data_IF_248629425449
#
_entry.id   IF_248629425449
#
_cell.length_a   1.000
_cell.length_b   1.000
_cell.length_c   1.000
_cell.angle_alpha   90.00
_cell.angle_beta   90.00
_cell.angle_gamma   90.00
#
_symmetry.space_group_name_H-M   'P 1'
#
loop_
_entity.id
_entity.type
_entity.pdbx_description
1 polymer ?
#
# COMPACT_ATOMS: atom_id res chain seq x y z
N UNK A 1 -5.72 66.39 36.18
CA UNK A 1 -6.26 65.39 35.78
C UNK A 1 -6.15 65.26 34.14
N UNK A 2 -5.45 64.20 34.17
CA UNK A 2 -5.48 63.69 32.22
C UNK A 2 -6.72 63.21 31.94
N UNK A 3 -7.18 62.96 31.14
CA UNK A 3 -8.64 61.92 30.58
C UNK A 3 -7.97 60.90 30.53
N UNK A 4 -8.47 59.96 31.21
CA UNK A 4 -8.90 58.01 31.05
C UNK A 4 -9.84 57.72 29.89
N UNK A 5 -9.64 58.06 28.93
CA UNK A 5 -10.64 57.54 27.83
C UNK A 5 -9.62 57.56 26.52
N UNK A 6 -8.61 57.83 25.85
CA UNK A 6 -8.49 58.01 24.91
C UNK A 6 -7.81 56.98 23.86
N UNK A 7 -7.22 55.62 24.77
CA UNK A 7 -6.87 54.56 24.37
C UNK A 7 -7.93 53.29 23.25
N UNK A 8 -9.19 53.31 23.65
CA UNK A 8 -9.55 52.74 22.76
C UNK A 8 -10.38 53.25 22.07
N UNK A 9 -10.46 54.12 21.86
CA UNK A 9 -10.69 55.17 19.85
C UNK A 9 -9.30 54.89 19.31
N UNK A 10 -8.26 55.11 19.58
CA UNK A 10 -7.12 54.33 19.20
C UNK A 10 -7.00 53.05 19.22
N UNK A 11 -7.25 52.15 19.53
CA UNK A 11 -7.49 50.84 19.29
C UNK A 11 -8.32 50.34 18.15
N UNK A 12 -9.36 50.57 18.03
CA UNK A 12 -10.74 50.38 17.52
C UNK A 12 -9.90 50.85 16.10
N UNK A 13 -9.22 52.18 16.28
CA UNK A 13 -8.97 52.68 14.78
C UNK A 13 -7.54 51.61 14.29
N UNK A 14 -6.72 51.19 15.09
CA UNK A 14 -6.15 50.28 14.35
C UNK A 14 -6.42 48.79 14.19
N UNK A 15 -7.60 48.45 14.98
CA UNK A 15 -8.02 47.17 14.85
C UNK A 15 -8.63 47.14 13.64
N UNK A 16 -9.08 48.06 13.05
CA UNK A 16 -10.07 48.26 12.12
C UNK A 16 -8.93 48.72 10.49
N UNK A 17 -7.60 48.91 10.79
CA UNK A 17 -6.85 49.01 9.79
C UNK A 17 -6.49 47.83 9.51
N UNK A 18 -6.14 47.30 10.61
CA UNK A 18 -5.16 45.33 10.71
C UNK A 18 -6.59 44.49 9.68
N UNK A 19 -7.35 44.41 10.13
CA UNK A 19 -8.66 44.00 9.58
C UNK A 19 -9.27 44.49 8.12
N UNK A 20 -8.86 45.47 7.92
CA UNK A 20 -8.47 45.74 5.87
C UNK A 20 -7.73 44.98 5.51
N UNK A 21 -6.13 45.05 6.24
CA UNK A 21 -4.73 44.98 5.61
C UNK A 21 -5.09 43.56 5.33
N UNK A 22 -5.91 42.27 6.47
CA UNK A 22 -5.60 41.31 6.29
C UNK A 22 -7.08 40.71 5.20
N UNK A 23 -7.95 41.45 5.34
CA UNK A 23 -9.34 41.92 3.94
C UNK A 23 -8.49 41.42 2.44
N UNK A 24 -7.31 42.80 2.80
CA UNK A 24 -6.53 42.52 1.30
C UNK A 24 -5.61 41.32 1.29
N UNK A 25 -4.80 41.37 2.39
CA UNK A 25 -3.87 39.77 2.14
C UNK A 25 -4.92 38.67 1.99
N UNK A 26 -6.15 38.94 2.67
CA UNK A 26 -6.84 36.89 2.32
C UNK A 26 -7.47 37.59 0.88
N UNK A 27 -7.46 38.26 0.06
CA UNK A 27 -7.96 38.62 -1.09
C UNK A 27 -6.95 38.15 -2.02
N UNK A 28 -5.80 38.97 -1.56
CA UNK A 28 -4.45 38.45 -2.61
C UNK A 28 -4.04 36.92 -2.65
N UNK A 29 -4.28 35.99 -1.24
CA UNK A 29 -3.95 34.72 -1.09
C UNK A 29 -5.10 34.06 -2.16
N UNK A 30 -6.43 34.67 -1.94
CA UNK A 30 -7.11 33.76 -2.71
C UNK A 30 -6.98 34.03 -4.27
N UNK A 31 -6.25 35.05 -4.48
CA UNK A 31 -6.17 35.21 -6.07
C UNK A 31 -5.20 34.86 -6.59
N UNK A 32 -3.65 34.49 -5.61
CA UNK A 32 -2.79 33.34 -5.79
C UNK A 32 -3.11 32.07 -5.77
N UNK A 33 -4.16 31.93 -5.21
CA UNK A 33 -4.91 30.63 -4.93
C UNK A 33 -5.43 29.86 -6.71
N UNK A 34 -6.18 30.95 -6.97
CA UNK A 34 -6.94 30.96 -7.75
C UNK A 34 -6.06 30.65 -9.55
N UNK A 35 -4.71 31.78 -9.54
CA UNK A 35 -3.93 31.66 -10.30
C UNK A 35 -3.25 30.16 -10.24
N UNK A 36 -2.86 29.96 -9.08
CA UNK A 36 -1.97 28.55 -9.14
C UNK A 36 -2.98 27.43 -9.75
N UNK A 37 -3.93 27.82 -8.73
CA UNK A 37 -5.14 26.49 -9.33
C UNK A 37 -5.25 26.52 -10.85
N UNK A 38 -5.44 27.73 -11.36
CA UNK A 38 -6.21 28.18 -12.80
C UNK A 38 -4.63 27.18 -13.74
N UNK A 39 -3.09 27.45 -12.75
CA UNK A 39 -2.02 26.98 -13.82
C UNK A 39 -1.78 25.37 -13.62
N UNK A 40 -2.43 25.03 -12.25
CA UNK A 40 -2.34 23.40 -11.97
C UNK A 40 -3.25 23.08 -12.95
N UNK A 41 -4.46 23.42 -13.19
CA UNK A 41 -5.81 23.32 -13.98
C UNK A 41 -4.97 22.66 -15.55
N UNK A 42 -4.81 21.60 -15.35
CA UNK A 42 -4.56 20.58 -16.79
C UNK A 42 -5.28 21.17 -17.79
N UNK A 43 -4.97 22.39 -18.85
CA UNK A 43 -5.76 22.39 -19.77
C UNK A 43 -5.63 21.76 -20.77
N UNK A 44 -4.38 20.43 -20.76
CA UNK A 44 -4.37 19.40 -21.75
C UNK A 44 -4.95 18.20 -22.13
N UNK A 45 -5.61 17.68 -20.33
CA UNK A 45 -6.35 16.53 -20.57
C UNK A 45 -7.17 16.24 -21.79
N UNK A 46 -7.01 16.41 -22.90
CA UNK A 46 -8.09 15.81 -23.49
C UNK A 46 -8.70 14.68 -23.43
N UNK A 47 -9.89 14.74 -22.65
CA UNK A 47 -10.50 13.37 -23.15
C UNK A 47 -10.48 12.54 -21.62
N UNK A 48 -9.93 12.50 -21.05
CA UNK A 48 -9.47 11.48 -19.44
C UNK A 48 -9.73 11.70 -18.44
N UNK A 49 -10.05 12.55 -18.17
CA UNK A 49 -10.98 12.72 -16.37
C UNK A 49 -12.06 13.26 -16.82
N UNK A 50 -12.53 13.66 -17.82
CA UNK A 50 -13.74 13.88 -18.13
C UNK A 50 -14.40 12.40 -18.29
N UNK A 51 -14.25 11.38 -19.18
CA UNK A 51 -14.77 10.24 -19.17
C UNK A 51 -14.93 8.83 -18.26
N UNK A 52 -13.79 9.51 -16.79
CA UNK A 52 -14.01 8.55 -15.62
C UNK A 52 -14.92 9.81 -14.60
N UNK A 53 -15.22 10.70 -14.68
CA UNK A 53 -16.19 11.52 -13.79
C UNK A 53 -17.47 11.12 -14.51
N UNK A 54 -17.75 11.60 -15.74
CA UNK A 54 -18.65 10.99 -16.36
C UNK A 54 -19.44 9.33 -16.26
N UNK A 55 -18.02 8.60 -16.13
CA UNK A 55 -18.69 7.25 -15.73
C UNK A 55 -18.82 6.97 -13.59
N UNK A 56 -18.64 7.78 -13.05
CA UNK A 56 -18.66 7.36 -11.96
C UNK A 56 -19.69 8.22 -11.60
N UNK A 57 -20.13 9.32 -12.35
CA UNK A 57 -21.60 10.17 -11.87
C UNK A 57 -22.41 9.14 -12.45
N UNK A 58 -22.64 8.69 -13.78
CA UNK A 58 -23.89 7.75 -14.19
C UNK A 58 -23.64 6.44 -13.32
N UNK A 59 -22.31 5.96 -12.59
CA UNK A 59 -22.67 4.98 -11.78
C UNK A 59 -23.47 5.02 -10.34
N UNK A 60 -23.38 6.42 -9.91
CA UNK A 60 -24.24 7.04 -8.87
C UNK A 60 -25.49 7.51 -8.92
N UNK A 61 -25.54 8.23 -9.83
CA UNK A 61 -26.95 8.25 -10.56
C UNK A 61 -27.70 6.32 -11.05
N UNK A 62 -27.19 5.54 -11.42
CA UNK A 62 -27.59 4.14 -11.69
C UNK A 62 -27.84 3.64 -9.94
N UNK A 63 -27.16 3.88 -9.02
CA UNK A 63 -26.93 3.47 -7.27
C UNK A 63 -27.96 3.90 -6.81
N UNK A 64 -28.39 5.42 -7.11
CA UNK A 64 -29.43 6.51 -6.24
C UNK A 64 -30.67 5.78 -7.12
N UNK A 65 -30.98 5.80 -7.88
CA UNK A 65 -31.97 4.98 -8.75
C UNK A 65 -32.56 3.69 -8.67
N UNK A 66 -31.74 2.91 -8.39
CA UNK A 66 -32.03 1.50 -7.54
C UNK A 66 -32.04 1.57 -6.22
N UNK A 67 -31.64 2.67 -5.29
CA UNK A 67 -32.42 2.81 -4.26
C UNK A 67 -33.21 3.60 -4.24
N UNK A 68 -34.02 4.14 -4.79
CA UNK A 68 -35.07 4.80 -5.04
C UNK A 68 -36.32 3.82 -5.09
N UNK A 69 -36.09 3.21 -6.73
CA UNK A 69 -36.48 2.26 -6.91
C UNK A 69 -37.08 0.92 -5.85
N UNK A 70 -36.08 0.30 -4.94
CA UNK A 70 -35.90 -0.59 -3.83
C UNK A 70 -36.67 0.25 -2.46
N UNK A 71 -36.80 1.38 -2.65
CA UNK A 71 -37.68 1.79 -0.78
C UNK A 71 -39.12 2.10 -1.69
N UNK A 72 -39.10 2.23 -2.87
CA UNK A 72 -40.98 2.33 -3.40
C UNK A 72 -41.34 1.06 -3.62
N UNK A 73 -40.60 0.01 -3.98
CA UNK A 73 -40.72 -1.71 -3.57
C UNK A 73 -41.07 -1.85 -2.26
N UNK A 74 -40.23 -1.22 -1.43
CA UNK A 74 -40.31 -1.96 0.23
C UNK A 74 -41.38 -1.10 0.35
N UNK A 75 -41.80 0.01 0.16
CA UNK A 75 -43.43 0.94 0.61
C UNK A 75 -44.29 -0.05 0.00
N UNK A 76 -44.19 -0.63 -1.16
CA UNK A 76 -45.24 -1.17 -1.91
C UNK A 76 -45.68 -2.28 -1.38
N UNK A 77 -44.57 -3.30 -0.68
CA UNK A 77 -44.26 -4.41 0.09
C UNK A 77 -45.25 -4.48 1.41
N UNK A 78 -44.69 -3.18 1.97
CA UNK A 78 -45.33 -2.45 3.22
C UNK A 78 -46.74 -2.62 3.57
N UNK A 79 -47.36 -1.82 2.22
CA UNK A 79 -48.74 -1.36 2.18
C UNK A 79 -49.49 -2.81 1.97
N UNK A 80 -48.50 -3.90 0.88
CA UNK A 80 -49.29 -5.08 0.90
C UNK A 80 -49.92 -5.62 1.96
N UNK A 81 -48.30 -5.84 2.80
CA UNK A 81 -48.07 -6.45 4.04
C UNK A 81 -49.60 -6.19 5.35
N UNK A 82 -49.75 -4.83 4.98
CA UNK A 82 -50.65 -4.19 6.31
C UNK A 82 -52.27 -4.58 5.60
N UNK A 83 -52.51 -5.24 4.52
CA UNK A 83 -53.87 -5.49 4.20
C UNK A 83 -54.29 -7.00 4.39
N UNK A 84 -53.94 -7.36 5.37
CA UNK A 84 -54.89 -8.86 6.55
C UNK A 84 -54.51 -8.91 7.50
N UNK A 85 -56.00 -8.71 8.24
CA UNK A 85 -56.30 -8.92 9.27
C UNK A 85 -56.08 -10.03 10.61
N UNK A 86 -55.68 -10.34 11.67
CA UNK A 86 -55.57 -11.44 12.12
C UNK A 86 -56.32 -12.55 12.54
N UNK A 87 -55.74 -14.27 12.55
CA UNK A 87 -56.48 -14.42 14.06
C UNK A 87 -55.54 -16.13 13.99
N UNK A 88 -55.32 -16.73 15.12
CA UNK A 88 -53.79 -17.75 15.61
C UNK A 88 -54.53 -19.02 15.66
N UNK A 89 -53.21 -19.98 16.00
CA UNK A 89 -53.14 -20.85 16.97
C UNK A 89 -52.50 -22.29 16.55
N UNK A 90 -51.69 -22.36 17.27
CA UNK A 90 -51.09 -23.93 17.75
C UNK A 90 -50.57 -25.26 16.85
N UNK A 91 -49.27 -25.23 17.31
CA UNK A 91 -49.16 -26.39 17.50
C UNK A 91 -48.56 -27.60 16.92
N UNK A 92 -47.00 -28.21 17.65
CA UNK A 92 -46.37 -29.46 17.81
C UNK A 92 -46.76 -30.67 17.24
N UNK A 93 -45.20 -31.24 16.80
CA UNK A 93 -44.89 -32.51 16.14
C UNK A 93 -45.38 -32.85 14.78
N UNK A 94 -44.56 -33.95 14.03
CA UNK A 94 -43.37 -34.33 14.19
C UNK A 94 -43.07 -35.37 13.01
N UNK A 95 -41.94 -35.74 12.58
CA UNK A 95 -41.89 -36.91 12.22
C UNK A 95 -42.36 -37.30 10.78
N UNK A 96 -41.37 -37.44 9.66
CA UNK A 96 -41.32 -38.54 9.03
C UNK A 96 -41.20 -38.57 7.24
N UNK A 97 -39.83 -39.02 6.72
CA UNK A 97 -39.37 -39.63 5.79
C UNK A 97 -39.84 -39.41 4.54
N UNK A 98 -38.90 -39.58 3.70
CA UNK A 98 -38.53 -39.88 1.91
C UNK A 98 -38.28 -39.58 0.77
N UNK A 99 -37.26 -38.96 0.15
CA UNK A 99 -36.84 -39.40 -0.66
C UNK A 99 -36.99 -38.49 -1.90
N UNK A 100 -35.92 -37.25 -2.42
CA UNK A 100 -35.62 -37.73 -4.09
C UNK A 100 -34.26 -36.90 -4.33
N UNK A 101 -33.73 -37.59 -4.69
CA UNK A 101 -32.51 -37.56 -5.23
C UNK A 101 -32.38 -36.28 -6.45
N UNK A 102 -30.99 -35.30 -5.87
CA UNK A 102 -29.99 -34.46 -7.12
C UNK A 102 -28.80 -34.39 -6.27
N UNK A 103 -27.74 -34.37 -6.78
CA UNK A 103 -26.50 -33.66 -6.63
C UNK A 103 -26.32 -33.04 -6.86
N UNK A 104 -25.25 -31.64 -6.28
CA UNK A 104 -23.91 -32.21 -7.20
C UNK A 104 -23.15 -32.38 -5.85
N UNK A 105 -21.53 -33.20 -6.41
CA UNK A 105 -20.29 -32.66 -5.53
C UNK A 105 -19.55 -31.66 -5.25
N UNK A 106 -18.64 -31.74 -4.50
CA UNK A 106 -17.48 -32.41 -3.80
C UNK A 106 -16.73 -31.64 -2.58
N UNK A 107 -15.86 -32.40 -1.41
CA UNK A 107 -14.74 -32.71 -1.98
C UNK A 107 -14.05 -34.02 -1.04
N UNK A 108 -13.27 -34.60 -1.35
CA UNK A 108 -12.18 -35.30 -0.55
C UNK A 108 -12.15 -36.41 -0.40
N UNK A 109 -10.91 -37.00 -0.21
CA UNK A 109 -10.35 -38.77 0.23
C UNK A 109 -10.75 -39.63 -0.17
N UNK A 110 -9.79 -40.66 -1.18
CA UNK A 110 -9.69 -42.30 -0.53
C UNK A 110 -8.10 -42.05 -1.79
N UNK A 111 -7.28 -42.13 -0.29
CA UNK A 111 -6.85 -43.27 0.16
C UNK A 111 -6.36 -44.85 -0.59
N UNK A 112 -4.68 -44.64 -0.69
CA UNK A 112 -4.20 -45.90 -0.24
C UNK A 112 -4.42 -46.95 -1.71
N UNK A 113 -2.61 -47.66 -2.41
CA UNK A 113 -2.94 -49.19 -2.22
C UNK A 113 -1.89 -49.00 -3.97
N UNK A 114 -0.46 -49.14 -3.84
CA UNK A 114 0.05 -50.11 -3.92
C UNK A 114 0.28 -50.65 -5.84
N UNK A 115 1.83 -50.60 -6.15
CA UNK A 115 1.54 -51.44 -7.52
C UNK A 115 2.98 -51.18 -8.18
N UNK A 116 4.05 -51.83 -7.21
CA UNK A 116 5.53 -52.36 -8.16
C UNK A 116 5.22 -52.77 -8.73
N UNK A 117 5.57 -52.62 -10.13
CA UNK A 117 6.09 -53.62 -11.07
C UNK A 117 7.07 -52.82 -12.10
N UNK A 118 8.60 -53.41 -12.32
CA UNK A 118 9.38 -53.11 -12.82
C UNK A 118 9.22 -53.73 -14.31
N UNK A 119 10.75 -53.43 -15.14
CA UNK A 119 11.09 -53.82 -15.93
C UNK A 119 10.98 -53.11 -17.64
N UNK A 120 11.91 -52.12 -18.13
CA UNK A 120 11.85 -51.26 -19.21
C UNK A 120 12.67 -50.85 -19.18
N UNK A 121 14.11 -51.10 -19.53
CA UNK A 121 15.41 -49.89 -19.87
C UNK A 121 15.76 -50.28 -21.40
N UNK A 122 15.51 -49.05 -21.74
CA UNK A 122 16.51 -49.01 -23.09
C UNK A 122 17.66 -47.89 -22.73
N UNK A 123 18.61 -47.65 -22.80
CA UNK A 123 19.75 -46.59 -22.80
C UNK A 123 20.10 -46.10 -23.69
N UNK A 124 19.80 -44.77 -23.40
CA UNK A 124 20.99 -43.99 -24.30
C UNK A 124 21.73 -42.81 -23.66
N UNK A 125 22.86 -43.25 -23.34
CA UNK A 125 24.20 -42.07 -22.80
C UNK A 125 24.15 -41.27 -22.25
N UNK A 126 24.87 -42.09 -20.80
CA UNK A 126 24.90 -40.82 -19.66
C UNK A 126 26.35 -40.14 -19.62
N UNK A 127 26.39 -38.78 -20.43
CA UNK A 127 27.38 -38.26 -20.32
C UNK A 127 27.15 -37.31 -18.38
N UNK A 128 27.82 -38.00 -17.61
CA UNK A 128 27.65 -37.62 -15.97
C UNK A 128 28.42 -36.87 -16.39
N UNK A 129 27.83 -34.93 -15.71
CA UNK A 129 27.72 -34.68 -15.39
C UNK A 129 27.78 -34.93 -13.50
N UNK A 130 29.03 -34.70 -12.91
CA UNK A 130 29.22 -34.90 -11.90
C UNK A 130 27.97 -34.24 -10.95
N UNK A 131 27.53 -34.86 -9.70
CA UNK A 131 26.01 -34.37 -9.18
C UNK A 131 26.95 -32.98 -8.71
N UNK A 132 26.54 -32.01 -8.76
CA UNK A 132 26.65 -30.65 -8.16
C UNK A 132 26.46 -30.66 -6.45
N UNK A 133 27.00 -30.75 -5.83
CA UNK A 133 26.74 -31.12 -4.49
C UNK A 133 25.89 -29.85 -4.36
N UNK A 134 24.28 -30.24 -3.85
CA UNK A 134 23.37 -28.78 -3.45
C UNK A 134 24.07 -28.13 -2.50
N UNK A 135 23.66 -26.79 -2.89
CA UNK A 135 24.14 -25.87 -2.27
C UNK A 135 23.36 -25.57 -1.15
N UNK A 136 24.19 -26.14 0.09
CA UNK A 136 23.38 -25.22 1.30
C UNK A 136 23.40 -24.08 1.73
N UNK A 137 22.43 -23.84 2.12
CA UNK A 137 22.17 -22.13 2.25
C UNK A 137 21.42 -22.32 4.12
N UNK A 138 22.05 -21.74 5.49
CA UNK A 138 21.60 -21.64 6.57
C UNK A 138 21.37 -20.35 6.94
N UNK A 139 19.92 -19.81 6.89
CA UNK A 139 19.85 -18.44 7.55
C UNK A 139 19.26 -18.27 8.86
N UNK A 140 19.89 -18.23 9.72
CA UNK A 140 19.86 -18.10 10.95
C UNK A 140 18.58 -16.68 11.29
N UNK A 141 17.96 -16.35 12.23
CA UNK A 141 17.42 -15.18 12.53
C UNK A 141 16.15 -14.45 11.07
N UNK A 142 15.46 -13.63 11.37
CA UNK A 142 14.18 -13.06 10.37
C UNK A 142 14.86 -12.74 9.42
N UNK A 143 15.72 -11.59 9.75
CA UNK A 143 16.56 -11.03 8.48
C UNK A 143 16.91 -11.75 7.49
N UNK A 144 18.24 -12.81 7.58
CA UNK A 144 18.79 -13.43 6.83
C UNK A 144 17.90 -14.77 6.34
N UNK A 145 16.54 -15.23 6.90
CA UNK A 145 15.65 -15.57 5.83
C UNK A 145 14.65 -14.85 4.77
N UNK A 146 14.57 -13.60 5.02
CA UNK A 146 13.91 -12.62 4.47
C UNK A 146 14.54 -12.35 3.47
N UNK A 147 16.50 -11.93 3.14
CA UNK A 147 17.28 -12.30 2.86
C UNK A 147 17.54 -12.96 1.14
N UNK A 148 17.08 -14.20 2.06
CA UNK A 148 17.89 -15.42 1.20
C UNK A 148 16.27 -16.18 0.19
N UNK A 149 15.63 -15.54 0.98
CA UNK A 149 13.78 -15.74 0.17
C UNK A 149 14.03 -14.61 -0.76
N UNK A 150 14.19 -13.23 -0.72
CA UNK A 150 14.46 -12.62 -1.61
C UNK A 150 15.10 -13.28 -3.38
N UNK A 151 16.26 -13.73 -2.44
CA UNK A 151 16.95 -14.24 -3.35
C UNK A 151 16.74 -15.96 -4.43
N UNK A 152 15.58 -16.21 -3.17
CA UNK A 152 15.35 -17.25 -4.28
C UNK A 152 14.28 -17.26 -4.74
N UNK A 153 13.18 -16.12 -4.21
CA UNK A 153 11.97 -16.08 -5.20
C UNK A 153 11.85 -15.40 -6.03
N UNK A 154 13.50 -14.64 -6.56
CA UNK A 154 13.52 -13.64 -7.45
C UNK A 154 13.56 -13.96 -8.65
N UNK A 155 13.00 -13.91 -9.72
CA UNK A 155 12.56 -14.39 -11.11
C UNK A 155 14.16 -14.03 -11.72
N UNK A 156 14.74 -14.96 -12.02
CA UNK A 156 15.96 -14.73 -13.08
C UNK A 156 15.64 -14.08 -14.30
N UNK A 157 14.70 -14.29 -14.95
CA UNK A 157 14.16 -14.16 -16.71
C UNK A 157 14.49 -12.91 -16.60
N UNK A 158 15.29 -12.46 -17.36
CA UNK A 158 15.92 -10.94 -18.40
C UNK A 158 15.11 -9.67 -17.60
N UNK A 159 13.68 -9.97 -18.42
CA UNK A 159 12.77 -9.35 -18.14
C UNK A 159 12.41 -8.74 -16.61
N UNK A 160 12.39 -9.86 -15.68
CA UNK A 160 11.83 -9.52 -14.47
C UNK A 160 13.70 -8.64 -13.57
N UNK A 161 14.61 -9.40 -13.62
CA UNK A 161 16.07 -8.66 -13.76
C UNK A 161 15.75 -7.25 -14.31
N UNK A 162 15.60 -6.98 -15.31
CA UNK A 162 15.67 -5.66 -15.81
C UNK A 162 15.13 -4.91 -15.41
N UNK A 163 13.34 -5.20 -14.89
CA UNK A 163 12.62 -4.40 -14.06
C UNK A 163 13.26 -4.52 -12.29
N UNK A 164 13.96 -5.27 -11.98
CA UNK A 164 14.29 -4.92 -10.81
C UNK A 164 15.73 -4.34 -10.41
N UNK A 165 16.43 -4.00 -11.83
CA UNK A 165 17.48 -2.97 -12.10
C UNK A 165 17.24 -1.60 -12.45
N UNK A 166 15.82 -1.49 -12.77
CA UNK A 166 15.33 -0.29 -13.47
C UNK A 166 14.67 0.35 -11.92
N UNK A 167 14.09 0.09 -10.72
CA UNK A 167 13.95 0.26 -9.79
C UNK A 167 15.34 0.74 -8.60
N UNK A 168 16.52 0.42 -9.09
CA UNK A 168 17.29 0.68 -8.24
C UNK A 168 17.70 2.29 -8.09
N UNK A 169 17.68 2.91 -7.04
CA UNK A 169 17.68 4.40 -6.91
C UNK A 169 19.32 4.94 -7.56
N UNK A 170 19.22 6.01 -8.56
CA UNK A 170 20.24 6.89 -8.79
C UNK A 170 20.78 7.99 -8.14
N UNK A 171 19.48 8.65 -6.97
CA UNK A 171 19.13 9.68 -6.73
C UNK A 171 19.09 9.30 -4.92
N UNK A 172 20.26 8.76 -4.04
CA UNK A 172 19.64 8.69 -3.08
C UNK A 172 19.39 9.98 -2.13
N UNK A 173 20.26 11.22 -2.63
CA UNK A 173 19.91 12.39 -1.87
C UNK A 173 18.66 12.93 -2.17
N UNK A 174 18.03 12.77 -3.43
CA UNK A 174 16.26 13.33 -3.18
C UNK A 174 15.58 12.15 -2.90
N UNK A 175 15.93 11.12 -2.60
CA UNK A 175 14.86 10.17 -1.59
C UNK A 175 15.16 10.39 -0.07
N UNK A 176 16.21 10.39 0.01
CA UNK A 176 16.42 10.84 1.65
C UNK A 176 15.77 11.58 2.39
N UNK A 177 15.16 12.68 1.96
CA UNK A 177 14.42 14.29 2.55
C UNK A 177 12.86 13.17 2.48
N UNK A 178 12.38 12.74 1.62
CA UNK A 178 11.51 11.68 1.66
C UNK A 178 10.99 10.86 2.60
N UNK A 179 12.02 9.91 2.86
CA UNK A 179 11.85 8.83 3.61
C UNK A 179 12.38 9.15 4.89
N UNK A 180 13.17 10.17 4.79
CA UNK A 180 13.37 10.58 6.88
C UNK A 180 11.96 11.03 6.87
N UNK A 181 11.45 12.06 6.18
CA UNK A 181 9.67 12.68 6.73
C UNK A 181 9.05 11.31 6.79
N UNK A 182 8.78 10.37 5.78
CA UNK A 182 7.85 8.81 6.31
C UNK A 182 8.53 8.37 7.34
N UNK A 183 9.44 8.51 7.92
CA UNK A 183 10.24 7.90 8.86
C UNK A 183 10.06 8.65 10.16
N UNK A 184 9.81 9.86 9.85
CA UNK A 184 9.88 10.52 10.84
C UNK A 184 8.24 10.81 11.47
N UNK A 185 6.94 10.76 10.12
CA UNK A 185 5.89 11.11 10.71
C UNK A 185 5.37 9.49 11.42
N UNK A 186 5.70 8.44 10.68
CA UNK A 186 5.70 7.09 11.23
C UNK A 186 6.08 6.89 13.09
N UNK A 187 7.60 7.21 13.04
CA UNK A 187 8.25 7.12 14.14
C UNK A 187 8.12 7.78 15.60
N UNK A 188 7.31 9.62 15.34
CA UNK A 188 7.45 10.67 15.82
C UNK A 188 6.13 10.07 17.26
N UNK A 189 4.88 9.32 17.06
CA UNK A 189 4.38 9.25 18.18
C UNK A 189 4.56 8.22 19.36
N UNK A 190 5.62 7.27 18.16
CA UNK A 190 6.42 6.30 19.44
C UNK A 190 7.60 6.76 20.28
N UNK A 191 8.15 7.78 19.69
CA UNK A 191 8.79 8.24 20.51
C UNK A 191 8.84 9.55 21.11
N UNK A 192 7.60 9.55 21.11
CA UNK A 192 7.01 10.62 21.92
C UNK A 192 6.56 10.19 23.26
N UNK A 193 6.07 8.87 23.02
CA UNK A 193 5.58 7.50 24.26
C UNK A 193 6.96 7.58 24.96
N UNK A 194 8.10 7.04 24.51
CA UNK A 194 9.23 6.57 24.71
C UNK A 194 10.26 7.65 25.73
N UNK A 195 9.96 8.61 25.10
CA UNK A 195 10.76 9.79 25.74
C UNK A 195 9.70 11.09 25.50
N UNK A 196 8.94 10.85 26.85
CA UNK A 196 7.85 12.41 27.12
C UNK A 196 8.99 12.82 27.38
N UNK A 197 8.85 14.68 27.26
CA UNK A 197 9.02 16.24 27.66
C UNK A 197 10.03 16.35 26.51
N UNK A 198 10.92 15.51 26.04
CA UNK A 198 11.15 15.93 24.87
C UNK A 198 10.73 17.19 24.15
N UNK A 199 11.70 18.42 23.25
CA UNK A 199 11.61 19.14 22.54
C UNK A 199 11.27 18.92 21.42
N UNK A 200 10.37 19.13 20.08
CA UNK A 200 10.35 18.57 18.19
C UNK A 200 10.99 18.58 18.10
N UNK A 201 12.31 19.18 18.54
CA UNK A 201 13.24 19.79 17.64
C UNK A 201 14.31 18.35 18.27
N UNK A 202 14.32 18.27 19.32
CA UNK A 202 15.38 17.04 19.89
C UNK A 202 14.38 15.46 19.13
N UNK A 203 13.17 15.45 18.96
CA UNK A 203 12.75 14.33 18.60
C UNK A 203 13.30 14.31 17.45
N UNK A 204 13.29 15.09 16.62
CA UNK A 204 13.72 14.95 15.06
C UNK A 204 15.16 14.44 14.81
N UNK A 205 15.75 15.29 16.17
CA UNK A 205 17.33 14.82 15.93
C UNK A 205 17.48 13.22 16.59
N UNK A 206 16.59 12.67 17.72
CA UNK A 206 16.83 11.51 17.65
C UNK A 206 16.41 10.81 16.30
N UNK A 207 15.56 10.99 16.27
CA UNK A 207 15.11 10.10 15.05
C UNK A 207 15.60 10.34 13.89
N UNK A 208 16.16 11.41 13.32
CA UNK A 208 17.30 11.32 12.42
C UNK A 208 18.61 10.43 12.74
N UNK A 209 19.10 10.25 13.64
CA UNK A 209 20.70 9.24 14.19
C UNK A 209 19.42 7.92 14.24
N UNK A 210 18.18 8.25 14.32
CA UNK A 210 18.00 6.39 14.34
C UNK A 210 18.03 5.79 12.66
N UNK A 211 17.36 7.12 12.15
CA UNK A 211 17.29 6.97 10.57
C UNK A 211 18.70 6.61 10.28
N UNK A 212 19.65 6.94 10.58
CA UNK A 212 20.83 7.20 9.80
C UNK A 212 21.43 6.02 9.72
N UNK A 213 21.07 5.27 10.71
CA UNK A 213 21.63 3.72 11.05
C UNK A 213 20.17 3.08 10.18
N UNK A 214 19.20 3.20 10.17
CA UNK A 214 18.40 2.12 9.64
C UNK A 214 18.24 1.88 8.26
N UNK A 215 17.76 0.53 7.89
CA UNK A 215 18.08 -0.26 6.39
C UNK A 215 17.00 1.01 5.37
N UNK A 216 16.28 1.56 6.15
CA UNK A 216 15.20 2.38 5.20
C UNK A 216 15.70 3.38 4.89
N UNK A 217 17.16 3.93 5.08
CA UNK A 217 17.93 4.87 4.44
C UNK A 217 18.23 4.52 3.16
N UNK A 218 18.19 5.58 2.36
CA UNK A 218 18.59 5.06 0.79
C UNK A 218 20.35 4.91 0.39
N UNK A 219 20.77 5.76 1.61
CA UNK A 219 22.20 5.66 1.46
C UNK A 219 22.42 4.34 2.06
N UNK A 220 22.05 3.19 2.44
CA UNK A 220 22.45 2.26 3.21
C UNK A 220 22.14 1.27 2.14
N UNK A 221 21.39 1.47 1.30
CA UNK A 221 20.93 0.50 0.39
C UNK A 221 22.20 0.70 -1.25
N UNK A 222 21.83 -0.37 -2.27
CA UNK A 222 22.83 -0.32 -3.32
C UNK A 222 22.44 1.06 -4.10
N UNK A 223 23.28 2.15 -4.24
CA UNK A 223 23.29 2.78 -4.83
C UNK A 223 24.35 2.97 -5.80
N UNK A 224 23.57 3.18 -7.35
CA UNK A 224 24.50 3.75 -8.71
C UNK A 224 24.67 4.54 -9.23
N UNK A 225 25.79 4.71 -9.57
CA UNK A 225 26.30 6.14 -10.33
C UNK A 225 25.19 5.92 -11.53
N UNK A 226 24.88 8.06 -11.46
CA UNK A 226 23.61 8.43 -12.23
C UNK A 226 23.42 8.08 -13.41
N UNK A 227 25.08 8.07 -14.42
CA UNK A 227 25.29 7.44 -15.88
C UNK A 227 25.53 6.20 -16.11
N UNK A 228 25.15 5.33 -14.85
CA UNK A 228 25.58 3.84 -15.21
C UNK A 228 24.62 3.23 -16.13
N UNK A 229 25.32 2.40 -16.67
CA UNK A 229 24.15 1.33 -18.14
C UNK A 229 23.86 0.62 -17.51
N UNK A 230 22.68 0.07 -18.16
CA UNK A 230 21.35 -1.33 -18.23
C UNK A 230 22.00 -2.30 -17.60
N UNK A 231 23.24 -2.73 -18.18
CA UNK A 231 23.82 -3.77 -17.53
C UNK A 231 24.84 -3.34 -16.88
N UNK A 232 25.42 -2.45 -16.24
CA UNK A 232 26.24 -2.22 -14.34
C UNK A 232 25.31 -2.29 -13.44
N UNK A 233 23.73 -1.99 -13.97
CA UNK A 233 22.60 -2.15 -12.47
C UNK A 233 22.06 -3.40 -12.64
N UNK A 234 22.00 -4.22 -13.57
CA UNK A 234 22.07 -5.72 -13.70
C UNK A 234 22.98 -6.82 -12.58
N UNK A 235 24.65 -5.89 -13.44
CA UNK A 235 25.53 -6.33 -12.40
C UNK A 235 25.52 -6.43 -10.79
N UNK A 236 25.06 -4.74 -10.97
CA UNK A 236 25.16 -4.51 -9.51
C UNK A 236 23.95 -5.10 -8.19
N UNK A 237 23.02 -6.12 -9.12
CA UNK A 237 22.25 -6.37 -8.21
C UNK A 237 22.29 -7.75 -8.23
N UNK A 238 22.57 -8.80 -9.32
CA UNK A 238 23.54 -9.80 -9.26
C UNK A 238 24.74 -10.04 -8.23
N UNK A 239 25.93 -8.83 -8.32
CA UNK A 239 26.28 -8.93 -7.02
C UNK A 239 26.05 -8.90 -5.79
N UNK A 240 24.81 -7.88 -5.08
CA UNK A 240 24.04 -7.87 -4.03
C UNK A 240 23.76 -9.49 -3.93
N UNK A 241 22.80 -9.80 -5.09
CA UNK A 241 22.46 -11.20 -4.62
C UNK A 241 23.61 -12.80 -3.89
N UNK A 242 24.82 -12.18 -4.87
CA UNK A 242 25.57 -13.22 -4.79
C UNK A 242 26.67 -13.09 -3.15
N UNK A 243 26.72 -11.60 -3.05
CA UNK A 243 26.74 -11.36 -1.42
C UNK A 243 26.02 -12.03 -0.28
N UNK A 244 24.83 -11.64 -0.46
CA UNK A 244 23.67 -12.61 0.33
C UNK A 244 24.08 -14.38 0.20
N UNK A 245 23.91 -14.36 -0.91
CA UNK A 245 24.32 -16.22 -1.24
C UNK A 245 25.62 -16.32 -0.52
N UNK A 246 26.60 -15.65 -0.65
CA UNK A 246 27.97 -15.92 -0.42
C UNK A 246 28.25 -15.98 1.30
N UNK A 247 27.15 -14.66 2.13
CA UNK A 247 26.69 -14.75 3.39
C UNK A 247 26.19 -16.03 4.03
N UNK A 248 25.10 -16.20 3.13
CA UNK A 248 24.39 -17.21 3.67
C UNK A 248 24.73 -19.17 3.56
N UNK A 249 25.63 -19.26 2.53
CA UNK A 249 26.47 -20.49 1.89
C UNK A 249 26.68 -21.09 3.11
N UNK A 250 26.56 -22.25 3.25
CA UNK A 250 26.69 -23.41 4.32
C UNK A 250 28.54 -23.60 3.96
N UNK A 251 29.44 -23.17 4.35
CA UNK A 251 31.04 -23.41 4.44
C UNK A 251 30.17 -24.88 5.63
N UNK A 252 30.92 -26.01 4.46
CA UNK A 252 31.47 -27.25 4.62
C UNK A 252 32.90 -27.18 5.19
#
# INVERSE_FOLDING_TARGET
>A
MAPKGGNAKKESGRAKKAENEAKKQEQAAADKERKEAEKWADKDVKGGKSKAEDKEEKRKAELARKAENARLLAEEEAATAKAKPKAPTVGKKKDSAAAKNIKPAGPGAIAAGGGLGGAGAEPTDPKAKEPEEVESYAATGIDNALDLLEVVTAKMDKASVGQQAAGIEKHPERRFKAALEAYTERELPKAREEHPGLRLQQYKDLLYKQFQKSPENPYNQVTIAYDASKEEKVEALKAKQAQVEQRLREKK
#
